data_IF_428616635973
#
_entry.id   IF_428616635973
#
_cell.length_a   1.000
_cell.length_b   1.000
_cell.length_c   1.000
_cell.angle_alpha   90.00
_cell.angle_beta   90.00
_cell.angle_gamma   90.00
#
_symmetry.space_group_name_H-M   'P 1'
#
loop_
_entity.id
_entity.type
_entity.pdbx_description
1 polymer ?
#
# COMPACT_ATOMS: atom_id res chain seq x y z
N UNK A 1 6.50 12.79 16.34
CA UNK A 1 5.89 12.83 15.14
C UNK A 1 5.13 13.90 14.69
N UNK A 2 5.26 14.65 13.62
CA UNK A 2 4.07 15.78 13.53
C UNK A 2 2.89 15.50 13.05
N UNK A 3 1.99 16.52 13.23
CA UNK A 3 0.35 16.25 13.02
C UNK A 3 0.00 15.95 11.73
N UNK A 4 1.33 16.14 10.70
CA UNK A 4 0.82 15.95 9.17
C UNK A 4 1.31 14.54 9.39
N UNK A 5 2.67 13.84 9.85
CA UNK A 5 2.77 12.34 9.45
C UNK A 5 1.45 11.24 9.95
N UNK A 6 1.06 12.14 11.71
CA UNK A 6 0.06 11.30 11.77
C UNK A 6 -1.18 11.41 10.97
N UNK A 7 -1.21 12.37 10.11
CA UNK A 7 -2.64 12.55 8.97
C UNK A 7 -1.89 11.91 8.12
N UNK A 8 -1.04 11.62 7.14
CA UNK A 8 -0.78 10.56 5.97
C UNK A 8 -0.74 9.10 6.49
N UNK A 9 -0.69 8.73 7.90
CA UNK A 9 -0.54 7.04 8.56
C UNK A 9 -2.04 6.78 8.53
N UNK A 10 -3.34 7.66 8.82
CA UNK A 10 -4.48 7.79 9.11
C UNK A 10 -5.28 7.82 7.63
N UNK A 11 -4.76 8.12 6.85
CA UNK A 11 -4.74 8.64 5.76
C UNK A 11 -4.56 7.52 4.47
N UNK A 12 -3.87 5.90 4.87
CA UNK A 12 -3.01 5.27 4.06
C UNK A 12 -4.18 3.94 4.69
N UNK A 13 -4.44 4.07 6.22
CA UNK A 13 -4.99 3.23 6.74
C UNK A 13 -6.95 3.74 6.19
N UNK A 14 -7.37 4.69 6.14
CA UNK A 14 -8.60 4.82 5.72
C UNK A 14 -8.41 4.30 4.43
N UNK A 15 -7.96 4.60 3.41
CA UNK A 15 -7.88 4.03 2.03
C UNK A 15 -8.25 2.41 1.83
N UNK A 16 -7.35 1.84 2.73
CA UNK A 16 -7.68 0.30 2.70
C UNK A 16 -8.47 -0.50 3.17
N UNK A 17 -9.35 0.78 4.78
CA UNK A 17 -10.78 0.28 4.95
C UNK A 17 -11.94 0.78 4.01
N UNK A 18 -11.40 1.79 3.47
CA UNK A 18 -12.85 1.84 1.69
C UNK A 18 -12.53 0.65 0.91
N UNK A 19 -11.39 0.31 0.53
CA UNK A 19 -11.40 -1.07 -0.50
C UNK A 19 -11.93 -2.64 -0.34
N UNK A 20 -11.32 -2.35 1.52
CA UNK A 20 -12.39 -3.74 1.83
C UNK A 20 -13.34 -3.31 2.12
N UNK A 21 -14.29 -2.29 2.68
CA UNK A 21 -15.78 -2.17 2.85
C UNK A 21 -16.39 -2.80 1.85
N UNK A 22 -15.82 -1.97 0.47
CA UNK A 22 -16.69 -1.84 -0.59
C UNK A 22 -16.53 -4.07 -1.91
N UNK A 23 -15.38 -4.55 -0.78
CA UNK A 23 -15.17 -5.99 -1.10
C UNK A 23 -16.05 -6.54 -0.74
N UNK A 24 -16.28 -6.29 0.98
CA UNK A 24 -17.08 -7.16 1.75
C UNK A 24 -18.73 -6.42 1.27
N UNK A 25 -19.02 -5.19 0.97
CA UNK A 25 -20.32 -4.90 0.43
C UNK A 25 -20.64 -6.12 -0.82
N UNK A 26 -20.16 -6.00 -1.63
CA UNK A 26 -19.74 -6.56 -2.80
C UNK A 26 -20.38 -8.30 -2.59
N UNK A 27 -19.40 -9.04 -1.81
CA UNK A 27 -19.96 -10.30 -1.67
C UNK A 27 -20.77 -10.78 -0.55
N UNK A 28 -21.33 -9.73 0.33
CA UNK A 28 -22.55 -9.80 1.60
C UNK A 28 -23.75 -9.40 0.13
N UNK A 29 -23.70 -8.53 -0.93
CA UNK A 29 -24.76 -8.75 -1.77
C UNK A 29 -24.74 -9.88 -2.93
N UNK A 30 -23.08 -10.16 -3.27
CA UNK A 30 -23.63 -11.59 -4.22
C UNK A 30 -24.46 -12.88 -3.54
N UNK A 31 -23.91 -12.99 -2.15
CA UNK A 31 -24.14 -13.60 -0.98
C UNK A 31 -25.66 -14.19 -0.95
N UNK A 32 -26.18 -13.13 -0.64
CA UNK A 32 -27.84 -12.64 -0.53
C UNK A 32 -29.02 -12.70 -1.58
N UNK A 33 -27.92 -12.31 -2.80
CA UNK A 33 -28.75 -12.53 -3.85
C UNK A 33 -28.88 -14.01 -4.04
N UNK A 34 -27.70 -14.77 -4.07
CA UNK A 34 -27.72 -16.41 -4.29
C UNK A 34 -28.61 -17.27 -2.92
N UNK A 35 -28.38 -16.76 -2.31
CA UNK A 35 -29.37 -17.31 -0.77
C UNK A 35 -30.84 -17.04 -0.95
N UNK A 36 -31.14 -16.12 -1.32
CA UNK A 36 -32.55 -15.51 -1.97
C UNK A 36 -32.79 -16.66 -3.11
N UNK A 37 -32.02 -16.46 -4.17
CA UNK A 37 -32.64 -17.85 -5.45
C UNK A 37 -32.66 -19.37 -4.94
N UNK A 38 -31.78 -19.62 -4.14
CA UNK A 38 -31.97 -20.98 -3.62
C UNK A 38 -33.19 -21.17 -2.91
N UNK A 39 -33.55 -19.93 -1.74
CA UNK A 39 -34.92 -19.85 -1.07
C UNK A 39 -36.62 -20.07 -1.55
N UNK A 40 -35.93 -19.31 -2.84
CA UNK A 40 -37.36 -19.36 -3.71
C UNK A 40 -37.64 -21.00 -4.63
N UNK A 41 -36.18 -20.78 -5.23
CA UNK A 41 -36.07 -22.32 -5.97
C UNK A 41 -36.14 -23.64 -5.37
N UNK A 42 -36.50 -23.77 -3.91
CA UNK A 42 -36.63 -25.08 -2.95
C UNK A 42 -38.39 -25.01 -2.77
N UNK A 43 -38.51 -23.49 -2.03
CA UNK A 43 -39.81 -23.60 -1.48
C UNK A 43 -40.95 -22.82 -2.56
N UNK A 44 -40.47 -23.08 -3.76
CA UNK A 44 -41.96 -22.60 -4.82
C UNK A 44 -41.72 -23.17 -5.70
N UNK A 45 -41.28 -24.27 -5.91
CA UNK A 45 -41.20 -25.28 -6.35
C UNK A 45 -41.14 -25.17 -8.23
N UNK A 46 -39.94 -23.95 -8.27
CA UNK A 46 -39.45 -23.61 -9.48
C UNK A 46 -38.39 -24.22 -9.64
N UNK A 47 -38.60 -24.99 -10.87
CA UNK A 47 -37.46 -26.27 -10.52
C UNK A 47 -35.93 -26.32 -11.74
N UNK A 48 -35.21 -25.94 -10.61
CA UNK A 48 -34.00 -25.83 -11.40
C UNK A 48 -33.02 -27.18 -11.54
N UNK A 49 -33.55 -27.93 -12.45
CA UNK A 49 -32.73 -29.23 -12.71
C UNK A 49 -30.91 -29.61 -11.52
N UNK A 50 -31.11 -29.77 -10.83
CA UNK A 50 -30.14 -30.49 -10.18
C UNK A 50 -30.64 -31.95 -9.49
N UNK A 51 -31.70 -31.27 -8.59
CA UNK A 51 -32.72 -32.18 -7.68
C UNK A 51 -33.88 -32.43 -8.23
N UNK A 52 -33.98 -32.83 -9.37
CA UNK A 52 -35.28 -33.34 -10.08
C UNK A 52 -36.07 -34.43 -9.22
N UNK A 53 -35.69 -34.60 -7.99
CA UNK A 53 -36.11 -35.83 -7.52
C UNK A 53 -37.38 -35.36 -6.14
N UNK A 54 -36.72 -33.90 -5.36
CA UNK A 54 -37.31 -33.85 -4.03
C UNK A 54 -37.99 -32.37 -3.95
N UNK A 55 -38.49 -31.99 -4.75
CA UNK A 55 -39.15 -30.46 -4.75
C UNK A 55 -40.21 -30.28 -4.95
N UNK A 56 -40.85 -31.20 -6.30
CA UNK A 56 -42.40 -30.99 -6.07
C UNK A 56 -43.32 -31.98 -5.67
N UNK A 57 -42.34 -32.55 -4.56
CA UNK A 57 -42.72 -33.46 -3.94
C UNK A 57 -44.64 -33.32 -3.12
N UNK A 58 -44.26 -31.93 -2.54
CA UNK A 58 -45.32 -31.61 -1.24
C UNK A 58 -46.51 -31.46 -1.71
N UNK A 59 -47.19 -30.69 -2.80
CA UNK A 59 -47.92 -30.09 -3.00
C UNK A 59 -48.57 -31.20 -4.16
N UNK A 60 -47.63 -31.43 -5.07
CA UNK A 60 -48.01 -33.10 -6.13
C UNK A 60 -48.81 -33.93 -5.32
N UNK A 61 -47.26 -34.63 -4.17
CA UNK A 61 -47.89 -35.70 -3.96
C UNK A 61 -49.07 -35.75 -2.99
N UNK A 62 -49.84 -34.79 -2.49
CA UNK A 62 -50.52 -34.56 -1.49
C UNK A 62 -52.09 -34.64 -2.11
N UNK A 63 -52.28 -34.51 -3.19
CA UNK A 63 -53.40 -34.95 -3.80
C UNK A 63 -53.73 -35.80 -4.64
N UNK A 64 -52.84 -36.87 -4.17
CA UNK A 64 -52.10 -38.40 -4.80
C UNK A 64 -52.46 -39.27 -3.58
N UNK A 65 -52.57 -39.35 -2.06
CA UNK A 65 -52.52 -39.72 -0.89
C UNK A 65 -53.69 -39.19 0.12
N UNK A 66 -54.83 -39.34 0.78
CA UNK A 66 -55.24 -39.34 1.98
C UNK A 66 -54.52 -39.01 3.19
N UNK A 67 -53.67 -37.62 2.71
CA UNK A 67 -52.90 -37.56 3.98
C UNK A 67 -53.79 -36.63 4.71
N UNK A 68 -53.85 -36.88 5.87
CA UNK A 68 -54.29 -36.07 6.93
C UNK A 68 -54.43 -35.07 6.47
N UNK A 69 -55.64 -34.30 6.47
CA UNK A 69 -55.54 -32.49 6.27
C UNK A 69 -54.78 -31.80 7.37
N UNK A 70 -54.59 -32.52 8.53
CA UNK A 70 -53.75 -31.54 9.69
C UNK A 70 -52.15 -31.56 9.47
N UNK A 71 -51.36 -32.88 8.91
CA UNK A 71 -50.34 -32.95 8.49
C UNK A 71 -50.00 -32.27 6.91
N UNK A 72 -51.00 -32.06 5.91
CA UNK A 72 -50.28 -31.06 5.03
C UNK A 72 -50.47 -30.03 5.42
N UNK A 73 -51.42 -29.23 6.14
CA UNK A 73 -51.24 -27.68 7.16
C UNK A 73 -50.10 -27.43 7.98
N UNK A 74 -49.89 -28.56 8.63
CA UNK A 74 -48.75 -28.71 9.42
C UNK A 74 -47.34 -28.70 8.82
N UNK A 75 -47.26 -29.54 7.55
CA UNK A 75 -46.01 -29.01 6.59
C UNK A 75 -46.21 -27.37 6.08
N UNK A 76 -47.50 -27.08 5.14
CA UNK A 76 -47.45 -25.94 4.77
C UNK A 76 -47.18 -24.79 5.87
N UNK A 77 -47.63 -25.05 6.89
CA UNK A 77 -47.35 -23.54 7.73
C UNK A 77 -46.51 -24.02 8.27
N UNK A 78 -44.98 -24.88 8.48
CA UNK A 78 -43.75 -25.10 8.18
C UNK A 78 -42.45 -24.37 7.55
N UNK A 79 -43.34 -24.97 6.06
CA UNK A 79 -42.00 -24.16 4.96
C UNK A 79 -42.63 -23.11 4.61
N UNK A 80 -43.95 -22.35 4.67
CA UNK A 80 -44.16 -20.88 5.28
C UNK A 80 -43.00 -19.48 5.78
N UNK A 81 -43.16 -20.65 6.92
CA UNK A 81 -42.33 -19.86 8.45
C UNK A 81 -40.82 -20.03 7.62
N UNK A 82 -40.45 -21.48 7.45
CA UNK A 82 -39.06 -21.34 6.72
C UNK A 82 -38.64 -20.69 5.59
N UNK A 83 -39.57 -20.45 4.63
CA UNK A 83 -39.84 -19.22 3.93
C UNK A 83 -39.60 -17.60 4.64
N UNK A 84 -40.38 -17.69 5.06
CA UNK A 84 -40.42 -16.14 5.68
C UNK A 84 -39.53 -16.01 6.47
N UNK A 85 -38.89 -17.02 7.53
CA UNK A 85 -37.30 -16.48 7.96
C UNK A 85 -36.24 -16.31 7.51
N UNK A 86 -36.15 -16.79 5.89
CA UNK A 86 -34.95 -16.79 5.10
C UNK A 86 -34.88 -15.39 3.97
N UNK A 87 -36.34 -15.68 3.69
CA UNK A 87 -36.87 -13.95 3.40
C UNK A 87 -36.15 -13.22 3.96
N UNK A 88 -36.91 -13.08 5.38
CA UNK A 88 -36.19 -11.84 6.54
C UNK A 88 -34.35 -11.55 6.46
N UNK A 89 -34.34 -12.85 6.36
CA UNK A 89 -32.50 -12.68 6.41
C UNK A 89 -31.84 -12.60 5.11
N UNK A 90 -32.54 -12.89 3.77
CA UNK A 90 -31.87 -11.78 2.48
C UNK A 90 -32.32 -10.72 2.91
N UNK A 91 -33.60 -9.96 3.18
CA UNK A 91 -33.60 -8.56 3.50
C UNK A 91 -32.75 -7.70 4.14
N UNK A 92 -32.21 -8.79 5.57
CA UNK A 92 -31.29 -8.12 6.14
C UNK A 92 -29.79 -7.89 5.86
N UNK A 93 -29.32 -8.90 5.22
CA UNK A 93 -28.30 -9.04 4.51
C UNK A 93 -27.72 -8.41 3.04
N UNK A 94 -29.07 -8.06 2.28
CA UNK A 94 -29.56 -6.91 1.87
C UNK A 94 -29.11 -5.55 2.25
N UNK A 95 -29.70 -5.20 3.23
CA UNK A 95 -29.88 -3.52 4.11
C UNK A 95 -28.57 -3.42 4.15
N UNK A 96 -27.68 -4.35 4.92
CA UNK A 96 -26.41 -4.38 5.72
C UNK A 96 -25.49 -4.26 4.25
N UNK A 97 -24.97 -4.47 3.37
CA UNK A 97 -24.91 -4.54 1.94
C UNK A 97 -24.70 -2.92 1.79
N UNK A 98 -26.25 -2.60 1.63
CA UNK A 98 -26.71 -1.23 1.27
C UNK A 98 -25.87 -0.02 2.08
N UNK A 99 -25.72 0.00 3.48
CA UNK A 99 -25.42 0.40 4.11
C UNK A 99 -23.80 0.78 4.16
N UNK A 100 -23.17 -0.26 3.50
CA UNK A 100 -21.65 -0.39 3.31
C UNK A 100 -21.51 0.27 2.61
N UNK A 101 -22.47 -0.06 1.12
CA UNK A 101 -22.39 0.68 0.04
C UNK A 101 -22.09 2.48 0.38
N UNK A 102 -23.36 2.88 1.19
CA UNK A 102 -23.18 4.32 1.06
C UNK A 102 -22.39 4.91 1.75
N UNK A 103 -21.89 4.03 2.98
CA UNK A 103 -20.42 4.51 3.81
C UNK A 103 -19.54 4.49 3.44
N UNK A 104 -19.15 3.60 2.08
CA UNK A 104 -18.38 3.58 1.27
C UNK A 104 -18.32 5.08 -0.07
N UNK A 105 -18.99 5.15 -0.22
CA UNK A 105 -19.32 6.76 -1.04
C UNK A 105 -19.24 7.52 -0.56
N UNK A 106 -19.79 8.05 0.93
CA UNK A 106 -19.84 8.74 1.83
C UNK A 106 -18.31 9.45 1.55
N UNK A 107 -17.79 8.18 2.10
CA UNK A 107 -16.09 8.40 2.10
C UNK A 107 -15.79 8.74 1.18
N UNK A 108 -16.47 8.11 -0.27
CA UNK A 108 -15.74 8.64 -1.38
C UNK A 108 -15.52 10.48 -1.88
N UNK A 109 -16.95 10.33 -1.95
CA UNK A 109 -17.34 12.09 -2.12
C UNK A 109 -16.64 13.15 -1.39
N UNK A 110 -16.90 12.75 0.19
CA UNK A 110 -16.40 13.63 1.07
C UNK A 110 -14.80 14.16 0.73
N UNK A 111 -14.12 13.34 -0.26
CA UNK A 111 -12.82 13.57 -0.32
C UNK A 111 -12.17 13.61 -1.63
N UNK A 112 -13.35 14.04 -2.62
CA UNK A 112 -12.88 14.46 -4.27
C UNK A 112 -11.82 14.89 -4.43
N UNK A 113 -10.79 15.85 -3.74
CA UNK A 113 -10.06 16.04 -4.56
C UNK A 113 -8.35 15.53 -3.84
N UNK A 114 -8.65 14.68 -3.43
CA UNK A 114 -7.34 13.31 -2.94
C UNK A 114 -7.48 12.69 -3.94
N UNK A 115 -8.15 12.21 -4.38
CA UNK A 115 -7.82 10.45 -5.03
C UNK A 115 -7.59 10.88 -6.48
N UNK A 116 -6.54 10.01 -7.11
CA UNK A 116 -5.75 9.79 -8.68
C UNK A 116 -7.15 9.41 -8.99
N UNK A 117 -6.70 10.15 -10.26
CA UNK A 117 -7.93 9.64 -11.54
C UNK A 117 -8.64 8.17 -11.88
N UNK A 118 -7.52 7.71 -11.70
CA UNK A 118 -7.98 6.27 -11.84
C UNK A 118 -8.65 5.37 -10.36
N UNK A 119 -8.37 5.83 -9.11
CA UNK A 119 -9.59 5.91 -7.89
C UNK A 119 -10.61 6.43 -8.17
N UNK A 120 -10.60 7.66 -8.98
CA UNK A 120 -12.19 7.88 -8.88
C UNK A 120 -12.65 7.29 -10.28
N UNK A 121 -12.39 6.79 -10.99
CA UNK A 121 -12.59 6.09 -12.21
C UNK A 121 -13.56 4.73 -11.85
N UNK A 122 -12.18 3.83 -10.50
CA UNK A 122 -12.90 2.68 -9.88
C UNK A 122 -14.51 2.53 -9.42
N UNK A 123 -13.74 3.76 -8.58
CA UNK A 123 -15.15 3.91 -7.41
C UNK A 123 -16.91 4.53 -8.18
N UNK A 124 -16.72 4.90 -9.38
CA UNK A 124 -17.74 5.35 -9.90
C UNK A 124 -17.85 4.32 -10.83
N UNK A 125 -17.03 3.29 -11.11
CA UNK A 125 -17.62 2.35 -12.22
C UNK A 125 -17.98 1.11 -11.01
N UNK A 126 -17.83 1.18 -9.75
CA UNK A 126 -18.03 -0.06 -8.48
C UNK A 126 -19.76 0.29 -8.43
N UNK A 127 -19.30 1.89 -7.91
CA UNK A 127 -20.83 2.35 -7.81
C UNK A 127 -21.93 1.92 -8.91
N UNK A 128 -21.73 2.31 -9.93
CA UNK A 128 -22.52 1.97 -11.35
C UNK A 128 -22.75 0.84 -11.11
N UNK A 129 -22.00 -0.44 -11.22
CA UNK A 129 -22.40 -1.60 -11.43
C UNK A 129 -23.31 -2.46 -9.92
N UNK A 130 -22.98 -1.78 -8.72
CA UNK A 130 -23.95 -1.97 -7.68
C UNK A 130 -25.50 -1.40 -8.15
N UNK A 131 -25.64 0.28 -8.84
CA UNK A 131 -26.92 0.37 -8.99
C UNK A 131 -27.51 -0.77 -10.14
N UNK A 132 -26.46 -1.03 -11.15
CA UNK A 132 -27.73 -1.72 -12.23
C UNK A 132 -27.43 -2.68 -11.56
N UNK A 133 -26.89 -3.95 -10.36
CA UNK A 133 -27.59 -4.63 -9.67
C UNK A 133 -28.73 -4.57 -9.09
N UNK A 134 -28.58 -3.33 -7.99
CA UNK A 134 -30.32 -3.49 -7.21
C UNK A 134 -31.35 -3.15 -8.16
N UNK A 135 -31.30 -2.62 -9.69
CA UNK A 135 -32.54 -1.96 -10.79
C UNK A 135 -32.82 -3.40 -11.00
N UNK A 136 -31.60 -4.55 -11.48
CA UNK A 136 -31.76 -6.04 -12.22
C UNK A 136 -32.59 -6.76 -11.24
N UNK A 137 -32.23 -6.68 -9.87
CA UNK A 137 -32.69 -7.59 -8.86
C UNK A 137 -34.17 -6.75 -8.73
N UNK A 138 -34.50 -5.44 -8.66
CA UNK A 138 -35.85 -5.01 -8.67
C UNK A 138 -37.04 -5.49 -9.96
N UNK A 139 -36.00 -5.55 -10.88
CA UNK A 139 -37.06 -5.87 -11.69
C UNK A 139 -37.26 -7.07 -11.84
N UNK A 140 -36.76 -8.36 -11.58
CA UNK A 140 -36.97 -9.35 -11.09
C UNK A 140 -37.95 -9.67 -10.42
N UNK A 141 -38.06 -9.17 -9.11
CA UNK A 141 -38.79 -9.33 -8.44
C UNK A 141 -40.46 -8.35 -8.29
N UNK A 142 -40.27 -7.37 -9.17
CA UNK A 142 -40.99 -6.17 -9.20
C UNK A 142 -42.22 -6.86 -10.02
N UNK A 143 -41.95 -8.01 -10.93
CA UNK A 143 -43.00 -9.39 -11.31
C UNK A 143 -44.20 -8.89 -11.97
N UNK A 144 -44.37 -8.65 -13.41
CA UNK A 144 -45.24 -8.39 -14.44
C UNK A 144 -44.81 -9.10 -16.14
N UNK A 145 -44.01 -9.71 -15.80
CA UNK A 145 -42.72 -10.12 -17.28
C UNK A 145 -43.40 -11.58 -17.80
N UNK A 146 -44.54 -11.52 -18.64
CA UNK A 146 -44.32 -12.83 -19.25
C UNK A 146 -43.92 -13.77 -19.74
N UNK A 147 -42.89 -13.39 -19.72
CA UNK A 147 -41.83 -14.67 -20.09
C UNK A 147 -40.84 -15.40 -19.19
N UNK A 148 -40.67 -16.92 -19.11
CA UNK A 148 -40.08 -18.02 -18.60
C UNK A 148 -38.46 -17.38 -18.62
N UNK A 149 -38.37 -16.08 -18.74
CA UNK A 149 -36.38 -15.88 -18.89
C UNK A 149 -35.97 -16.33 -17.83
N UNK A 150 -36.73 -16.10 -16.50
CA UNK A 150 -36.39 -16.89 -15.54
C UNK A 150 -34.80 -17.71 -15.07
N UNK A 151 -34.27 -18.83 -16.39
CA UNK A 151 -33.32 -19.35 -16.15
C UNK A 151 -32.05 -18.86 -16.61
N UNK A 152 -32.34 -17.98 -17.91
CA UNK A 152 -31.28 -17.63 -18.85
C UNK A 152 -31.21 -16.41 -17.78
N UNK A 153 -31.90 -15.81 -17.20
CA UNK A 153 -31.60 -14.60 -16.32
C UNK A 153 -30.64 -15.21 -15.03
N UNK A 154 -31.05 -15.96 -14.28
CA UNK A 154 -30.59 -16.54 -13.33
C UNK A 154 -28.81 -16.67 -13.56
N UNK A 155 -28.50 -17.41 -14.73
CA UNK A 155 -27.31 -17.44 -15.12
C UNK A 155 -26.50 -16.17 -15.67
N UNK A 156 -27.70 -15.41 -16.18
CA UNK A 156 -26.24 -13.62 -16.23
C UNK A 156 -26.61 -13.32 -14.93
N UNK A 157 -27.48 -12.87 -14.10
CA UNK A 157 -27.15 -12.42 -12.37
C UNK A 157 -25.75 -13.36 -12.05
N UNK A 158 -25.76 -14.64 -11.61
CA UNK A 158 -24.46 -15.64 -11.41
C UNK A 158 -23.10 -15.24 -12.28
N UNK A 159 -22.85 -14.88 -13.06
CA UNK A 159 -22.30 -14.64 -14.28
C UNK A 159 -21.95 -12.85 -13.92
N UNK A 160 -22.43 -12.15 -13.92
CA UNK A 160 -22.04 -10.80 -13.64
C UNK A 160 -21.62 -10.31 -11.79
N UNK A 161 -22.27 -11.74 -11.36
CA UNK A 161 -21.89 -11.36 -9.51
C UNK A 161 -20.18 -12.06 -10.00
N UNK A 162 -20.15 -13.18 -10.70
CA UNK A 162 -19.05 -13.69 -10.69
C UNK A 162 -17.89 -12.71 -11.34
N UNK A 163 -18.11 -12.19 -12.50
CA UNK A 163 -17.28 -11.00 -13.02
C UNK A 163 -16.92 -9.75 -11.73
N UNK A 164 -18.11 -9.27 -11.38
CA UNK A 164 -17.75 -7.96 -9.88
C UNK A 164 -16.83 -8.59 -8.98
N UNK A 165 -17.23 -9.87 -8.51
CA UNK A 165 -15.87 -10.55 -7.69
C UNK A 165 -14.76 -10.57 -7.98
N UNK A 166 -14.82 -11.01 -9.61
CA UNK A 166 -13.50 -10.90 -10.63
C UNK A 166 -12.34 -9.81 -10.82
N UNK A 167 -13.36 -9.14 -10.81
CA UNK A 167 -12.78 -7.56 -10.94
C UNK A 167 -12.48 -6.53 -9.66
N UNK A 168 -13.27 -7.19 -8.79
CA UNK A 168 -12.47 -6.16 -7.10
C UNK A 168 -11.06 -6.95 -6.88
N UNK A 169 -10.89 -8.28 -7.45
CA UNK A 169 -9.86 -9.19 -7.02
C UNK A 169 -8.96 -8.42 -7.73
N UNK A 170 -8.90 -8.91 -8.81
CA UNK A 170 -8.18 -8.12 -10.32
C UNK A 170 -7.42 -7.03 -10.03
N UNK A 171 -8.40 -6.12 -9.67
CA UNK A 171 -8.06 -4.18 -9.05
C UNK A 171 -7.24 -3.95 -7.40
N UNK A 172 -7.62 -5.04 -6.91
CA UNK A 172 -6.47 -5.06 -5.59
C UNK A 172 -5.20 -5.80 -5.51
N UNK A 173 -5.23 -6.89 -6.62
CA UNK A 173 -3.77 -7.44 -7.05
C UNK A 173 -3.38 -6.41 -7.83
N UNK A 174 -3.89 -5.50 -8.54
CA UNK A 174 -3.23 -5.03 -9.74
C UNK A 174 -2.98 -3.60 -9.21
N UNK A 175 -3.77 -3.12 -8.05
CA UNK A 175 -3.44 -1.42 -7.59
C UNK A 175 -2.53 -2.11 -6.73
N UNK A 176 -2.57 -2.96 -5.65
CA UNK A 176 -1.21 -3.31 -4.89
C UNK A 176 -0.19 -3.77 -5.63
N UNK A 177 0.24 -4.74 -6.34
CA UNK A 177 0.83 -5.07 -7.79
C UNK A 177 1.50 -3.93 -8.39
N UNK A 178 0.99 -2.94 -8.89
CA UNK A 178 1.30 -1.49 -9.42
C UNK A 178 2.01 -0.84 -9.10
N UNK A 179 1.36 -0.13 -6.91
CA UNK A 179 1.94 0.76 -6.60
C UNK A 179 3.05 0.13 -5.95
N UNK A 180 3.76 -1.09 -5.51
CA UNK A 180 4.71 -2.10 -5.51
C UNK A 180 5.75 -1.67 -6.48
N UNK A 181 5.42 -1.98 -7.79
CA UNK A 181 5.89 -1.82 -9.15
C UNK A 181 6.13 -0.21 -10.07
N UNK A 182 5.34 0.37 -9.12
CA UNK A 182 5.29 1.63 -9.37
C UNK A 182 6.66 2.21 -9.04
N UNK A 183 6.99 1.97 -7.95
CA UNK A 183 8.12 1.98 -6.43
C UNK A 183 9.51 1.17 -6.66
N UNK A 184 9.06 0.14 -7.47
CA UNK A 184 9.83 -1.18 -7.60
C UNK A 184 10.76 -0.57 -8.99
N UNK A 185 10.13 -0.22 -10.01
CA UNK A 185 10.33 -0.27 -11.59
C UNK A 185 11.46 1.20 -11.33
N UNK A 186 12.40 1.36 -11.43
CA UNK A 186 13.30 2.68 -11.45
C UNK A 186 12.95 3.60 -12.59
N UNK A 187 12.73 4.80 -11.94
CA UNK A 187 12.54 5.55 -12.57
C UNK A 187 12.65 7.04 -11.54
N UNK A 188 14.43 7.51 -11.89
CA UNK A 188 14.78 8.63 -11.27
C UNK A 188 13.89 9.25 -11.19
N UNK A 189 14.57 9.43 -9.51
CA UNK A 189 13.98 10.46 -8.30
C UNK A 189 14.06 11.96 -9.06
N UNK A 190 13.06 12.64 -9.73
CA UNK A 190 13.50 14.18 -9.57
C UNK A 190 13.33 14.75 -8.60
N UNK A 191 14.16 15.82 -8.17
CA UNK A 191 14.20 16.18 -7.24
C UNK A 191 13.80 18.20 -7.72
N UNK A 192 12.90 18.79 -6.99
CA UNK A 192 12.14 19.94 -7.61
C UNK A 192 12.58 21.19 -6.30
N UNK A 193 13.87 22.29 -7.17
CA UNK A 193 14.36 23.01 -5.42
C UNK A 193 13.25 23.82 -5.10
N UNK A 194 11.91 23.85 -5.81
CA UNK A 194 10.50 24.26 -5.37
C UNK A 194 9.63 24.05 -3.94
N UNK A 195 10.47 22.21 -3.96
CA UNK A 195 9.84 21.39 -3.15
C UNK A 195 10.89 20.41 -2.22
N UNK A 196 11.13 21.35 -0.93
CA UNK A 196 12.20 20.53 -0.76
C UNK A 196 11.73 19.58 0.78
N UNK A 197 10.50 19.89 0.78
CA UNK A 197 9.81 19.02 1.93
C UNK A 197 9.64 17.62 1.19
N UNK A 198 8.95 17.76 0.39
CA UNK A 198 8.26 16.67 -0.70
C UNK A 198 9.33 16.25 -1.19
N UNK A 199 10.74 16.78 -1.55
CA UNK A 199 12.14 15.83 -1.86
C UNK A 199 12.40 15.15 -0.66
N UNK A 200 12.37 15.16 0.49
CA UNK A 200 13.18 14.85 1.65
C UNK A 200 11.63 13.23 1.61
N UNK A 201 10.89 13.20 1.59
CA UNK A 201 9.61 12.73 1.23
C UNK A 201 10.30 11.48 0.79
N UNK A 202 10.28 12.10 -1.02
CA UNK A 202 10.62 10.79 -1.90
C UNK A 202 11.91 10.21 -1.93
N UNK A 203 13.04 11.39 -1.57
CA UNK A 203 14.17 10.34 -1.09
C UNK A 203 13.86 9.57 -0.23
N UNK A 204 13.49 9.72 0.97
CA UNK A 204 13.58 8.94 2.01
C UNK A 204 12.73 7.52 1.61
N UNK A 205 11.45 7.80 1.22
CA UNK A 205 10.43 6.55 0.51
C UNK A 205 11.35 5.99 -1.10
N UNK A 206 11.89 6.47 -1.20
CA UNK A 206 12.45 5.69 -3.00
C UNK A 206 13.75 5.35 -2.71
N UNK A 207 14.87 5.90 -1.67
CA UNK A 207 15.97 5.78 -1.97
C UNK A 207 16.72 5.21 -0.74
N UNK A 208 16.43 5.33 0.65
CA UNK A 208 16.94 5.29 1.93
C UNK A 208 16.05 4.10 2.37
N UNK A 209 14.83 4.26 2.39
CA UNK A 209 13.79 3.41 2.99
C UNK A 209 14.16 1.58 2.25
N UNK A 210 15.32 1.78 1.33
CA UNK A 210 15.45 0.81 0.29
C UNK A 210 16.88 0.09 0.62
N UNK A 211 17.34 0.89 1.34
CA UNK A 211 18.55 0.32 2.14
C UNK A 211 18.89 -1.03 2.77
N UNK A 212 19.84 -1.32 3.29
CA UNK A 212 19.97 -2.44 3.93
C UNK A 212 21.45 -2.62 4.55
N UNK A 213 21.09 -3.32 5.73
CA UNK A 213 22.72 -3.37 6.58
C UNK A 213 23.71 -2.92 6.08
N UNK A 214 24.35 -2.37 5.31
CA UNK A 214 25.58 -2.07 5.28
C UNK A 214 25.69 -0.76 4.27
N UNK A 215 25.56 0.33 5.21
CA UNK A 215 24.99 1.25 3.87
C UNK A 215 26.45 2.53 3.73
N UNK A 216 26.50 2.62 2.36
CA UNK A 216 27.85 3.41 2.04
C UNK A 216 27.76 4.26 1.69
N UNK A 217 28.18 5.98 2.13
CA UNK A 217 28.15 7.27 1.18
C UNK A 217 29.06 7.85 0.62
N UNK A 218 29.11 8.31 -0.55
CA UNK A 218 30.40 8.60 -0.70
C UNK A 218 29.59 10.46 -1.20
N UNK A 219 30.16 11.21 -0.28
CA UNK A 219 30.14 12.76 -0.43
C UNK A 219 31.09 13.83 -0.07
N UNK A 220 31.94 14.75 -0.92
CA UNK A 220 32.90 15.42 -0.51
C UNK A 220 32.29 16.49 0.11
N UNK A 221 30.67 17.28 0.12
CA UNK A 221 30.71 17.92 0.76
C UNK A 221 29.35 17.92 1.93
N UNK A 222 29.98 17.00 2.45
CA UNK A 222 29.19 15.86 3.73
C UNK A 222 29.59 17.55 5.04
N UNK A 223 28.86 18.58 5.19
CA UNK A 223 28.87 19.00 6.70
C UNK A 223 27.57 18.91 7.66
N UNK A 224 28.03 19.76 8.26
CA UNK A 224 26.47 19.63 9.85
C UNK A 224 25.04 19.60 9.34
N UNK A 225 25.01 20.14 7.80
CA UNK A 225 23.78 20.16 7.04
C UNK A 225 23.48 18.75 6.90
N UNK A 226 24.51 18.05 5.85
CA UNK A 226 24.28 17.12 5.70
C UNK A 226 24.06 15.82 6.67
N UNK A 227 24.94 15.89 8.00
CA UNK A 227 24.06 15.32 9.07
C UNK A 227 22.60 15.24 9.46
N UNK A 228 22.39 16.53 9.52
CA UNK A 228 21.07 16.89 10.11
C UNK A 228 20.06 16.11 8.15
N UNK A 229 19.98 15.92 7.56
CA UNK A 229 19.54 15.52 6.11
C UNK A 229 19.88 13.96 6.17
N UNK A 230 20.85 13.34 6.23
CA UNK A 230 20.90 12.25 6.46
C UNK A 230 19.92 11.58 7.87
N UNK A 231 20.18 12.08 9.12
CA UNK A 231 19.53 11.86 9.89
C UNK A 231 17.66 11.55 8.82
N UNK A 232 17.16 12.66 9.01
CA UNK A 232 15.86 12.91 8.18
C UNK A 232 15.60 11.50 7.30
N UNK A 233 16.19 11.78 6.61
CA UNK A 233 16.63 10.23 5.25
C UNK A 233 16.60 8.79 5.85
N UNK A 234 17.23 8.61 6.36
CA UNK A 234 16.98 7.38 7.78
C UNK A 234 15.99 7.37 8.57
N UNK A 235 15.40 8.28 8.87
CA UNK A 235 14.13 8.27 9.70
C UNK A 235 13.90 6.88 10.62
N UNK A 236 13.27 6.88 10.51
CA UNK A 236 12.31 5.37 11.46
C UNK A 236 13.47 3.99 10.77
N UNK A 237 13.55 3.38 9.28
CA UNK A 237 14.22 2.65 9.24
C UNK A 237 15.64 2.06 9.51
N UNK A 238 15.87 2.80 11.00
CA UNK A 238 17.24 2.27 11.72
C UNK A 238 17.57 1.08 11.92
N UNK A 239 16.07 0.63 11.92
CA UNK A 239 16.23 -1.12 12.29
C UNK A 239 16.62 -1.92 11.15
N UNK A 240 16.66 -1.48 10.13
CA UNK A 240 17.12 -2.65 8.68
C UNK A 240 18.70 -1.79 8.60
N UNK A 241 19.41 -1.23 9.35
CA UNK A 241 20.95 -0.41 9.14
C UNK A 241 21.65 -1.28 9.92
N UNK A 242 22.77 -1.73 9.80
CA UNK A 242 23.54 -2.09 10.86
C UNK A 242 24.76 -1.12 10.96
N UNK A 243 25.27 -0.82 9.70
CA UNK A 243 26.62 0.41 9.50
C UNK A 243 26.17 1.49 8.62
N UNK A 244 27.19 2.25 8.68
CA UNK A 244 26.72 3.29 8.44
C UNK A 244 28.41 4.34 7.63
N UNK A 245 29.01 3.70 6.43
CA UNK A 245 29.92 4.40 6.05
C UNK A 245 29.80 5.33 5.31
N UNK A 246 30.47 6.77 6.04
CA UNK A 246 30.58 7.91 5.18
C UNK A 246 31.86 7.95 4.95
N UNK A 247 32.57 8.47 3.27
CA UNK A 247 33.71 8.95 2.83
C UNK A 247 33.21 10.16 2.40
N UNK A 248 34.30 11.82 2.65
CA UNK A 248 34.01 12.65 2.54
C UNK A 248 35.37 13.19 2.98
N UNK A 249 35.43 14.56 2.12
CA UNK A 249 36.72 15.76 2.36
C UNK A 249 36.69 16.67 3.82
N UNK A 250 37.62 17.11 4.35
CA UNK A 250 37.60 17.80 5.59
C UNK A 250 37.30 19.00 4.76
N UNK A 251 37.26 19.66 3.99
CA UNK A 251 37.13 21.08 3.31
C UNK A 251 36.00 21.46 3.88
N UNK A 252 34.92 20.84 4.49
CA UNK A 252 33.41 21.38 4.10
C UNK A 252 32.85 21.01 5.95
N UNK A 253 33.92 21.15 6.56
CA UNK A 253 33.39 21.16 7.91
C UNK A 253 33.81 22.26 8.68
N UNK A 254 32.03 22.52 9.32
CA UNK A 254 31.51 23.94 9.96
C UNK A 254 32.29 24.23 10.93
N UNK A 255 31.79 24.53 11.96
CA UNK A 255 31.92 25.01 13.17
C UNK A 255 31.11 23.91 14.54
N UNK A 256 30.45 23.35 13.71
CA UNK A 256 29.50 22.68 14.08
C UNK A 256 29.25 21.08 14.18
N UNK A 257 30.30 21.02 13.13
CA UNK A 257 30.44 19.56 12.16
C UNK A 257 30.55 18.29 13.52
N UNK A 258 31.62 19.06 14.86
CA UNK A 258 32.25 17.98 15.16
C UNK A 258 31.49 17.65 16.47
N UNK A 259 30.35 18.69 16.91
CA UNK A 259 29.06 18.59 18.27
C UNK A 259 28.07 17.71 16.97
N UNK A 260 27.85 18.27 15.98
CA UNK A 260 26.95 17.07 15.39
C UNK A 260 26.66 15.91 14.86
N UNK A 261 28.26 15.24 14.68
CA UNK A 261 28.82 14.45 14.43
C UNK A 261 28.77 13.53 15.52
N UNK A 262 29.73 13.96 16.73
CA UNK A 262 29.17 13.10 18.14
C UNK A 262 27.68 12.76 18.85
N UNK A 263 26.59 13.77 18.78
CA UNK A 263 25.49 13.53 18.87
C UNK A 263 24.68 12.70 18.15
N UNK A 264 25.32 12.49 16.65
CA UNK A 264 24.84 11.31 15.66
C UNK A 264 25.51 10.18 15.45
N UNK A 265 26.55 9.78 16.00
CA UNK A 265 27.13 8.72 16.10
C UNK A 265 26.88 8.28 17.85
N UNK A 266 26.76 9.10 18.46
CA UNK A 266 25.82 8.58 19.85
C UNK A 266 24.11 7.82 19.82
N UNK A 267 23.45 8.77 19.16
CA UNK A 267 22.02 8.64 18.51
C UNK A 267 22.12 7.62 17.78
N UNK A 268 22.99 6.99 16.46
CA UNK A 268 22.84 5.51 16.13
C UNK A 268 23.77 4.59 17.14
N UNK A 269 24.66 4.63 17.24
CA UNK A 269 24.98 3.80 18.98
C UNK A 269 23.98 3.21 19.50
N UNK A 270 23.14 4.03 20.07
CA UNK A 270 21.84 3.97 21.18
C UNK A 270 21.07 2.79 20.28
N UNK A 271 20.79 2.93 18.72
CA UNK A 271 20.29 1.94 17.93
C UNK A 271 20.73 1.05 17.53
N UNK A 272 21.97 0.37 17.66
CA UNK A 272 22.77 -0.76 17.26
C UNK A 272 23.35 -0.53 16.22
N UNK A 273 23.54 0.75 15.47
CA UNK A 273 24.27 1.00 14.54
C UNK A 273 25.51 1.32 14.12
N UNK A 274 26.70 1.37 13.79
CA UNK A 274 27.71 1.75 13.67
C UNK A 274 28.39 2.67 12.72
N UNK A 275 28.74 3.92 12.96
CA UNK A 275 28.55 4.75 12.06
C UNK A 275 30.48 4.75 12.33
N UNK A 276 30.59 5.33 10.90
CA UNK A 276 32.46 5.49 10.94
C UNK A 276 32.45 6.96 9.38
N UNK A 277 32.96 7.51 9.62
CA UNK A 277 33.64 8.83 8.99
C UNK A 277 34.79 8.45 8.32
N UNK A 278 35.12 8.46 7.33
CA UNK A 278 36.28 8.69 6.30
C UNK A 278 37.09 9.93 5.68
N UNK A 279 38.03 10.53 6.01
CA UNK A 279 38.47 11.69 5.29
C UNK A 279 39.46 10.99 4.02
N UNK A 280 38.45 11.92 2.57
CA UNK A 280 39.93 11.24 1.67
C UNK A 280 41.22 11.89 1.55
N UNK A 281 42.08 10.92 0.63
CA UNK A 281 43.65 11.81 0.69
C UNK A 281 42.91 13.16 -0.57
N UNK A 282 43.96 14.12 -0.26
CA UNK A 282 43.98 14.59 -1.38
C UNK A 282 43.82 14.79 -2.32
N UNK A 283 44.76 13.89 -3.62
CA UNK A 283 44.34 13.38 -4.59
C UNK A 283 43.00 12.80 -5.15
N UNK A 284 42.21 12.23 -3.79
CA UNK A 284 41.40 11.29 -4.49
C UNK A 284 40.17 12.56 -4.09
N UNK A 285 40.35 13.70 -3.03
CA UNK A 285 39.55 14.82 -3.29
C UNK A 285 39.52 15.81 -4.56
N UNK A 286 40.25 16.17 -5.11
CA UNK A 286 39.94 16.89 -6.36
C UNK A 286 39.64 15.59 -7.91
N UNK A 287 39.74 14.89 -7.43
CA UNK A 287 39.45 13.81 -8.75
C UNK A 287 37.61 13.58 -8.65
N UNK A 288 37.44 12.90 -7.45
CA UNK A 288 36.01 12.36 -6.98
C UNK A 288 35.05 13.66 -6.93
N UNK A 289 34.15 14.16 -8.28
CA UNK A 289 32.93 14.76 -8.34
C UNK A 289 31.99 13.87 -8.09
N UNK A 290 31.27 12.70 -8.96
CA UNK A 290 30.23 12.16 -8.19
C UNK A 290 29.48 11.80 -6.87
N UNK A 291 28.76 11.35 -6.70
CA UNK A 291 28.00 11.52 -5.26
C UNK A 291 27.01 10.29 -4.99
N UNK A 292 27.11 9.63 -4.30
CA UNK A 292 26.51 8.04 -4.50
C UNK A 292 26.31 7.53 -3.19
N UNK A 293 25.21 6.68 -2.62
CA UNK A 293 24.75 5.97 -1.53
C UNK A 293 24.54 4.75 -2.20
N UNK A 294 25.22 3.85 -1.53
CA UNK A 294 24.70 2.25 -1.68
C UNK A 294 24.76 1.24 -0.49
N UNK A 295 23.72 0.00 -0.73
CA UNK A 295 23.97 -1.10 0.20
C UNK A 295 24.83 -2.40 -0.67
N UNK A 296 24.91 -3.76 -0.53
CA UNK A 296 25.02 -4.88 -1.26
C UNK A 296 24.03 -4.96 -2.28
N UNK A 297 22.88 -4.55 -2.25
CA UNK A 297 21.97 -4.57 -3.35
C UNK A 297 21.55 -4.00 -4.30
N UNK A 298 22.02 -2.68 -3.87
CA UNK A 298 21.43 -1.29 -4.63
C UNK A 298 22.40 0.02 -4.10
N UNK A 299 22.44 0.48 -5.16
CA UNK A 299 22.92 2.02 -5.13
C UNK A 299 22.81 3.10 -6.16
N UNK A 300 22.85 4.04 -5.81
CA UNK A 300 21.98 4.89 -6.55
C UNK A 300 23.25 6.57 -6.74
N UNK A 301 23.07 7.59 -7.94
CA UNK A 301 24.00 8.74 -7.57
C UNK A 301 22.55 9.64 -6.95
N UNK A 302 23.53 10.55 -6.34
CA UNK A 302 22.79 11.20 -5.72
C UNK A 302 23.38 12.72 -5.71
N UNK A 303 22.58 13.93 -5.54
CA UNK A 303 23.03 15.24 -5.39
C UNK A 303 24.19 15.02 -3.91
N UNK A 304 24.87 16.48 -3.69
CA UNK A 304 25.16 16.78 -2.30
C UNK A 304 24.03 16.54 -0.97
N UNK A 305 24.32 15.92 -0.51
CA UNK A 305 23.72 15.53 0.53
C UNK A 305 23.21 16.60 1.58
N UNK A 306 24.34 17.37 1.83
CA UNK A 306 24.05 18.87 2.30
C UNK A 306 22.54 19.83 2.02
N UNK A 307 22.92 19.76 0.61
CA UNK A 307 21.62 20.53 -0.12
C UNK A 307 20.50 19.54 -1.16
N UNK A 308 20.66 18.52 -0.84
CA UNK A 308 19.68 17.13 -1.44
C UNK A 308 18.24 17.50 -1.82
N UNK A 309 17.55 18.02 -1.39
CA UNK A 309 16.28 18.74 -1.05
C UNK A 309 16.25 20.27 -2.20
N UNK A 310 17.26 20.72 -1.82
CA UNK A 310 16.82 22.44 -2.72
C UNK A 310 17.65 22.14 -4.14
N UNK A 311 18.27 21.01 -4.74
CA UNK A 311 18.97 21.29 -5.61
C UNK A 311 18.22 20.26 -6.93
N UNK A 312 18.11 21.14 -7.93
CA UNK A 312 17.56 20.21 -9.16
C UNK A 312 18.56 19.53 -10.23
N UNK A 313 17.91 18.18 -9.87
CA UNK A 313 19.17 16.73 -10.26
C UNK A 313 18.17 15.69 -10.15
N UNK A 314 19.01 14.80 -11.00
CA UNK A 314 17.84 13.12 -10.77
C UNK A 314 18.86 12.53 -9.96
N UNK A 315 18.26 11.30 -9.52
CA UNK A 315 18.15 10.56 -8.42
C UNK A 315 18.12 8.81 -9.03
N UNK A 316 19.85 8.94 -9.93
CA UNK A 316 19.54 8.02 -10.64
C UNK A 316 20.05 6.43 -10.13
N UNK A 317 19.25 5.43 -10.43
CA UNK A 317 20.33 3.59 -10.53
C UNK A 317 21.73 4.11 -11.21
N UNK A 318 22.86 3.21 -9.78
CA UNK A 318 23.54 2.73 -10.12
C UNK A 318 24.42 1.87 -10.23
N UNK A 319 25.53 1.12 -10.96
CA UNK A 319 25.75 -0.12 -10.70
C UNK A 319 26.79 -0.33 -9.35
N UNK A 320 26.24 -1.30 -8.47
CA UNK A 320 26.56 -1.56 -7.49
C UNK A 320 27.80 -2.12 -7.48
N UNK A 321 28.55 -2.86 -8.21
CA UNK A 321 29.99 -2.94 -8.93
C UNK A 321 30.85 -1.96 -8.97
N UNK A 322 30.27 -1.13 -9.56
CA UNK A 322 31.00 0.11 -9.92
C UNK A 322 31.33 1.08 -8.93
N UNK A 323 29.85 1.22 -7.94
CA UNK A 323 30.03 2.22 -6.63
C UNK A 323 30.97 1.73 -5.22
N UNK A 324 30.69 0.12 -5.08
CA UNK A 324 32.03 -0.66 -4.39
C UNK A 324 32.86 -0.70 -4.99
N UNK A 325 33.29 -0.60 -6.19
CA UNK A 325 35.22 -0.60 -6.15
C UNK A 325 35.87 0.62 -6.35
N UNK A 326 34.63 1.97 -6.13
CA UNK A 326 35.27 2.84 -6.34
C UNK A 326 35.25 3.30 -4.75
N UNK A 327 34.42 2.97 -4.03
CA UNK A 327 34.64 3.01 -2.30
C UNK A 327 35.75 2.69 -1.93
N UNK A 328 36.09 1.54 -2.28
CA UNK A 328 37.35 0.33 -2.33
C UNK A 328 38.72 1.27 -2.56
N UNK A 329 38.62 2.02 -3.54
CA UNK A 329 39.71 2.23 -3.98
C UNK A 329 39.61 3.60 -3.28
N UNK A 330 39.00 4.68 -2.92
CA UNK A 330 39.22 5.69 -2.13
C UNK A 330 39.02 5.77 -0.65
N UNK A 331 38.46 4.44 -0.01
CA UNK A 331 38.60 4.18 1.18
C UNK A 331 40.29 3.95 1.23
N UNK A 332 41.00 2.95 0.67
CA UNK A 332 42.27 2.30 0.74
C UNK A 332 43.59 3.51 1.73
N UNK A 333 43.17 4.51 0.72
CA UNK A 333 44.11 5.70 1.37
C UNK A 333 43.53 6.67 2.64
N UNK A 334 42.01 6.70 2.58
CA UNK A 334 41.04 7.48 4.03
C UNK A 334 42.09 7.33 5.09
N UNK A 335 41.51 8.21 6.05
CA UNK A 335 42.11 8.39 7.34
C UNK A 335 40.46 8.63 8.12
N UNK A 336 40.54 7.67 9.35
CA UNK A 336 39.10 7.92 10.31
C UNK A 336 39.44 9.09 10.42
N UNK A 337 38.17 9.70 10.35
CA UNK A 337 38.00 10.83 11.16
C UNK A 337 38.04 11.12 12.75
N UNK A 338 38.03 10.26 13.56
CA UNK A 338 38.46 10.06 14.71
C UNK A 338 40.22 10.13 14.86
N UNK A 339 40.89 9.40 13.90
CA UNK A 339 42.59 9.49 13.68
C UNK A 339 42.99 11.02 13.34
N UNK A 340 42.28 11.39 12.98
CA UNK A 340 42.48 13.25 12.45
C UNK A 340 42.24 13.76 13.29
N UNK A 341 41.05 13.31 14.64
CA UNK A 341 41.37 14.25 15.59
C UNK A 341 42.53 14.45 16.26
N UNK A 342 42.65 12.97 16.36
CA UNK A 342 43.77 13.08 17.57
C UNK A 342 45.21 13.14 17.20
N UNK A 343 45.27 13.28 15.61
CA UNK A 343 46.42 14.14 15.21
C UNK A 343 46.53 15.77 15.21
N UNK A 344 45.48 15.96 15.05
CA UNK A 344 45.48 17.46 15.42
C UNK A 344 45.49 18.08 16.26
N UNK A 345 44.65 17.56 17.74
CA UNK A 345 45.10 17.30 19.14
C UNK A 345 46.60 17.57 19.68
N UNK A 346 47.66 16.24 18.59
CA UNK A 346 49.29 16.40 19.05
C UNK A 346 49.91 17.47 18.25
N UNK A 347 48.97 18.10 17.09
CA UNK A 347 49.79 18.70 16.02
C UNK A 347 50.22 20.93 17.20
N UNK A 348 48.62 20.65 17.79
CA UNK A 348 48.13 21.79 18.79
C UNK A 348 48.53 22.09 19.82
N UNK A 349 49.47 21.08 20.39
CA UNK A 349 50.33 21.02 21.61
C UNK A 349 51.73 21.16 21.41
N UNK A 350 51.80 20.82 19.96
CA UNK A 350 53.61 21.31 19.98
C UNK A 350 53.71 22.61 19.66
N UNK A 351 52.83 23.19 19.05
CA UNK A 351 52.62 24.55 18.33
C UNK A 351 52.36 25.68 19.36
N UNK A 352 51.97 25.01 20.82
CA UNK A 352 51.97 26.28 22.01
C UNK A 352 53.05 25.71 23.30
N UNK A 353 54.22 25.16 22.56
CA UNK A 353 55.43 24.92 23.58
C UNK A 353 56.88 25.99 22.72
#
# INVERSE_FOLDING_TARGET
MSEEDENVDKENINYKYLVIMLGLATLALSTSAVYMMEVLGINYGISYAITDLASAGVFSQNSMSNANMTYVLGQTAATANALHSAMREVYIKFLISLGMLGASFILYTSRRDMFGAATRRYTLLHLALTLIFIAMFFIVFSGNLPVDLNRIYFMLVYFAMAAAVGIDAYLELVVHGQFQKIIRRGNEVRIEPNTPYTNMIKLREVVFSNLRDHVRIVDKHFNSQAISNLHRLIGEDLPNIKKIDVLTSKEMFDSKFLDNYNDFKKELGNAGVELNFMLMAEADNTTQHERFVFDDSRAYKIPPLNIINKKSEHVVNFSVKDAKGRFDALSKNATKYENYLVKQAREQKQDSQ
#
